data_IF_644862213824
#
_entry.id   IF_644862213824
#
_cell.length_a   1.000
_cell.length_b   1.000
_cell.length_c   1.000
_cell.angle_alpha   90.00
_cell.angle_beta   90.00
_cell.angle_gamma   90.00
#
_symmetry.space_group_name_H-M   'P 1'
#
loop_
_entity.id
_entity.type
_entity.pdbx_description
1 polymer ?
#
# COMPACT_ATOMS: atom_id res chain seq x y z
N UNK A 1 14.00 -17.77 12.68
CA UNK A 1 12.58 -17.44 12.40
C UNK A 1 11.77 -16.24 12.83
N UNK A 2 12.13 -15.77 14.33
CA UNK A 2 11.60 -14.76 14.77
C UNK A 2 11.51 -13.49 13.78
N UNK A 3 12.66 -13.24 12.71
CA UNK A 3 12.82 -12.12 11.50
C UNK A 3 11.71 -12.47 10.81
N UNK A 4 11.63 -13.27 10.29
CA UNK A 4 10.16 -14.04 9.09
C UNK A 4 8.75 -13.18 9.24
N UNK A 5 8.58 -13.31 10.40
CA UNK A 5 7.18 -13.29 11.15
C UNK A 5 6.83 -11.50 10.98
N UNK A 6 7.94 -10.18 11.48
CA UNK A 6 8.14 -9.20 11.93
C UNK A 6 8.13 -8.66 10.29
N UNK A 7 8.95 -9.02 9.45
CA UNK A 7 8.75 -8.71 7.35
C UNK A 7 7.28 -9.20 6.70
N UNK A 8 7.05 -10.62 7.12
CA UNK A 8 5.70 -11.03 6.90
C UNK A 8 4.53 -9.67 7.68
N UNK A 9 4.66 -9.45 8.77
CA UNK A 9 3.62 -8.12 9.20
C UNK A 9 3.65 -6.76 8.99
N UNK A 10 5.32 -6.56 8.35
CA UNK A 10 5.56 -5.15 7.59
C UNK A 10 5.01 -5.08 6.34
N UNK A 11 5.02 -5.99 5.65
CA UNK A 11 4.45 -6.29 4.51
C UNK A 11 2.99 -6.55 4.18
N UNK A 12 1.96 -7.19 5.34
CA UNK A 12 0.90 -7.17 5.28
C UNK A 12 0.37 -5.42 5.66
N UNK A 13 0.62 -5.02 6.41
CA UNK A 13 0.51 -3.54 6.89
C UNK A 13 0.38 -2.73 5.33
N UNK A 14 1.88 -2.86 4.68
CA UNK A 14 2.06 -1.88 4.29
C UNK A 14 0.94 -2.17 2.44
N UNK A 15 0.46 -3.36 2.54
CA UNK A 15 -0.25 -3.89 1.26
C UNK A 15 -1.48 -3.34 1.68
N UNK A 16 -2.05 -3.37 2.75
CA UNK A 16 -3.34 -3.04 3.46
C UNK A 16 -3.88 -1.31 3.43
N UNK A 17 -2.02 -0.93 3.84
CA UNK A 17 -2.25 0.32 3.88
C UNK A 17 -2.89 1.21 2.18
N UNK A 18 -2.02 0.42 1.55
CA UNK A 18 -2.03 0.35 0.11
C UNK A 18 -3.42 0.37 -0.59
N UNK A 19 -4.13 -0.98 -0.06
CA UNK A 19 -5.29 -1.14 -0.30
C UNK A 19 -6.71 0.22 -0.04
N UNK A 20 -6.50 0.40 0.94
CA UNK A 20 -7.19 1.20 1.86
C UNK A 20 -6.86 2.87 1.15
N UNK A 21 -5.89 3.09 0.80
CA UNK A 21 -5.29 4.35 -0.20
C UNK A 21 -5.83 4.81 -1.70
N UNK A 22 -6.56 3.34 -1.77
CA UNK A 22 -7.02 2.54 -3.58
C UNK A 22 -7.95 3.02 -2.93
N UNK A 23 -9.03 2.41 -2.07
CA UNK A 23 -10.29 2.84 -1.97
C UNK A 23 -10.57 4.05 -1.99
N UNK A 24 -9.82 4.90 -1.14
CA UNK A 24 -10.13 6.13 -0.45
C UNK A 24 -9.77 7.33 -2.02
N UNK A 25 -8.78 7.36 -2.85
CA UNK A 25 -8.75 8.08 -3.32
C UNK A 25 -8.96 7.79 -5.39
N UNK A 26 -10.15 6.52 -5.03
CA UNK A 26 -11.08 6.03 -6.34
C UNK A 26 -12.55 5.58 -6.21
N UNK A 27 -12.35 5.72 -4.83
CA UNK A 27 -14.20 5.87 -4.60
C UNK A 27 -15.51 6.58 -5.44
N UNK A 28 -14.83 8.43 -6.29
CA UNK A 28 -15.56 8.61 -7.05
C UNK A 28 -15.78 8.10 -8.35
N UNK A 29 -14.51 7.56 -8.86
CA UNK A 29 -14.59 6.69 -9.97
C UNK A 29 -15.12 5.18 -10.05
N UNK A 30 -15.13 4.71 -9.10
CA UNK A 30 -15.81 3.23 -8.61
C UNK A 30 -17.11 3.59 -8.44
N UNK A 31 -17.69 4.23 -8.15
CA UNK A 31 -19.11 4.70 -7.50
C UNK A 31 -19.69 4.91 -8.86
N UNK A 32 -19.02 5.04 -9.96
CA UNK A 32 -19.90 5.06 -11.81
C UNK A 32 -19.38 3.64 -12.39
N UNK A 33 -18.74 2.63 -11.85
CA UNK A 33 -18.12 1.65 -12.74
C UNK A 33 -19.43 0.72 -12.66
N UNK A 34 -20.13 0.38 -14.03
CA UNK A 34 -21.03 -0.36 -14.08
C UNK A 34 -20.50 -2.34 -14.09
N UNK A 35 -19.21 -2.43 -14.30
CA UNK A 35 -18.43 -3.43 -14.51
C UNK A 35 -17.63 -3.79 -13.46
N UNK A 36 -17.39 -3.53 -12.39
CA UNK A 36 -16.84 -4.12 -10.89
C UNK A 36 -16.63 -5.65 -10.99
N UNK A 37 -15.77 -5.70 -10.33
CA UNK A 37 -14.65 -6.73 -10.23
C UNK A 37 -14.21 -7.08 -9.18
N UNK A 38 -13.79 -8.45 -8.44
CA UNK A 38 -12.51 -8.58 -7.47
C UNK A 38 -11.18 -7.72 -8.06
N UNK A 39 -11.26 -7.45 -8.84
CA UNK A 39 -10.15 -6.86 -9.42
C UNK A 39 -10.14 -5.34 -10.34
N UNK A 40 -11.14 -4.74 -9.77
CA UNK A 40 -11.56 -3.45 -10.63
C UNK A 40 -12.89 -2.70 -9.73
N UNK A 41 -13.02 -1.35 -9.49
CA UNK A 41 -13.85 -1.30 -8.46
C UNK A 41 -13.96 -1.05 -7.06
N UNK A 42 -12.42 -1.32 -6.81
CA UNK A 42 -12.30 -1.32 -5.42
C UNK A 42 -13.08 -2.00 -4.17
N UNK A 43 -13.15 -2.17 -3.22
CA UNK A 43 -13.48 -3.05 -2.09
C UNK A 43 -15.07 -2.70 -2.43
N UNK A 44 -15.40 -1.03 -2.43
CA UNK A 44 -17.10 -1.17 -2.20
C UNK A 44 -17.37 -0.75 -0.54
N UNK A 45 -16.23 -0.55 0.07
CA UNK A 45 -16.74 -0.45 1.73
C UNK A 45 -17.36 0.96 1.74
N UNK A 46 -16.71 2.01 0.84
CA UNK A 46 -16.86 3.23 1.21
C UNK A 46 -18.67 3.55 0.04
N UNK A 47 -18.11 2.75 -0.98
CA UNK A 47 -19.59 2.89 -1.81
C UNK A 47 -20.84 2.29 -1.28
N UNK A 48 -20.63 0.77 -0.47
CA UNK A 48 -21.80 0.49 0.18
C UNK A 48 -22.04 1.13 1.68
N UNK A 49 -21.18 2.30 2.06
CA UNK A 49 -21.56 2.98 3.00
C UNK A 49 -21.60 2.16 4.70
N UNK A 50 -20.56 1.45 4.45
CA UNK A 50 -19.56 0.21 5.46
C UNK A 50 -19.17 1.37 6.60
N UNK A 51 -18.26 1.99 5.78
CA UNK A 51 -16.87 3.04 6.44
C UNK A 51 -17.10 4.51 5.63
N UNK A 52 -17.03 5.62 6.27
CA UNK A 52 -16.91 6.84 5.55
C UNK A 52 -15.10 7.34 5.08
N UNK A 53 -15.53 7.34 3.85
CA UNK A 53 -14.16 7.84 3.48
C UNK A 53 -12.99 8.07 4.16
N UNK A 54 -13.07 9.24 5.26
CA UNK A 54 -12.51 9.41 6.19
C UNK A 54 -11.72 8.50 7.70
N UNK A 55 -13.01 7.65 7.14
CA UNK A 55 -12.59 6.56 8.34
C UNK A 55 -11.43 5.56 7.95
N UNK A 56 -11.43 5.31 6.32
CA UNK A 56 -10.81 4.22 5.51
C UNK A 56 -8.91 5.24 4.91
N UNK A 57 -9.66 6.49 4.73
CA UNK A 57 -7.96 7.30 5.01
C UNK A 57 -7.35 7.08 6.72
N UNK A 58 -7.71 7.00 7.17
CA UNK A 58 -7.03 7.11 8.58
C UNK A 58 -6.76 5.52 8.65
N UNK A 59 -7.64 4.30 8.32
CA UNK A 59 -7.01 3.50 8.51
C UNK A 59 -5.52 3.52 7.28
N UNK A 60 -5.83 3.62 6.10
CA UNK A 60 -4.73 3.61 5.18
C UNK A 60 -3.58 4.62 6.20
N UNK A 61 -3.41 4.99 6.63
CA UNK A 61 -2.12 6.28 7.29
C UNK A 61 -1.80 5.05 9.10
N UNK A 62 -2.78 4.69 9.13
CA UNK A 62 -2.44 3.79 10.35
C UNK A 62 -1.95 2.24 9.96
N UNK A 63 -2.30 1.52 9.00
CA UNK A 63 -1.14 0.48 8.25
C UNK A 63 0.16 1.15 7.84
N UNK A 64 0.24 2.46 7.19
CA UNK A 64 1.57 2.97 6.74
C UNK A 64 2.38 3.18 7.81
N UNK A 65 2.07 3.46 9.12
CA UNK A 65 2.53 4.34 10.27
C UNK A 65 3.18 2.96 11.12
N UNK A 66 2.43 1.46 11.24
CA UNK A 66 2.74 0.55 11.64
C UNK A 66 3.87 -0.39 10.44
N UNK A 67 4.15 -0.31 9.18
CA UNK A 67 4.62 -0.29 8.27
C UNK A 67 6.03 0.12 8.53
N UNK A 68 5.65 1.27 8.45
CA UNK A 68 7.31 2.20 8.88
C UNK A 68 7.98 2.11 10.07
N UNK A 69 6.99 1.63 11.21
CA UNK A 69 7.77 1.05 12.68
C UNK A 69 8.47 -0.15 12.20
N UNK A 70 7.87 -1.09 11.72
CA UNK A 70 8.16 -2.65 11.45
C UNK A 70 9.32 -1.95 10.83
N UNK A 71 9.56 -1.94 9.55
CA UNK A 71 10.60 -0.99 8.63
C UNK A 71 11.46 -0.77 9.28
N UNK A 72 11.58 0.26 10.00
CA UNK A 72 12.53 0.87 10.72
C UNK A 72 13.49 -0.06 12.07
N UNK A 73 12.32 -0.90 12.55
CA UNK A 73 12.62 -1.84 13.43
C UNK A 73 13.90 -3.29 12.85
N UNK A 74 13.27 -3.29 11.99
CA UNK A 74 14.26 -4.54 10.75
C UNK A 74 15.64 -3.86 10.41
N UNK A 75 15.41 -2.27 10.24
CA UNK A 75 17.12 -1.68 9.84
C UNK A 75 17.96 -2.03 10.55
N UNK A 76 16.88 -1.40 12.01
CA UNK A 76 18.01 -1.41 12.89
C UNK A 76 18.52 -2.66 13.27
N UNK A 77 18.33 -3.94 13.21
CA UNK A 77 18.65 -5.21 13.02
C UNK A 77 19.60 -5.82 12.43
N UNK A 78 19.50 -4.96 11.07
CA UNK A 78 20.47 -5.96 9.84
C UNK A 78 21.20 -4.70 9.41
N UNK A 79 20.71 -4.01 8.76
CA UNK A 79 21.29 -2.90 7.96
C UNK A 79 20.62 -1.45 7.44
N UNK A 80 21.51 -0.91 7.04
CA UNK A 80 20.59 0.42 6.45
C UNK A 80 20.20 0.17 4.85
N UNK A 81 20.25 -0.91 4.35
CA UNK A 81 19.54 -1.31 3.44
C UNK A 81 18.33 -1.54 3.09
N UNK A 82 17.97 -2.33 4.48
CA UNK A 82 16.52 -2.77 4.66
C UNK A 82 15.83 -1.66 4.51
N UNK A 83 16.43 -0.24 5.24
CA UNK A 83 15.65 1.28 5.26
C UNK A 83 15.40 1.82 3.50
N UNK A 84 16.35 1.47 2.99
CA UNK A 84 16.56 1.67 1.75
C UNK A 84 15.58 1.48 0.88
N UNK A 85 15.17 -0.30 1.12
CA UNK A 85 14.44 -0.73 -0.12
C UNK A 85 12.86 -0.62 0.45
N UNK A 86 12.49 -0.70 2.10
CA UNK A 86 11.54 -0.49 3.06
C UNK A 86 10.87 1.18 2.49
N UNK A 87 11.47 1.70 2.37
CA UNK A 87 11.23 3.51 2.21
C UNK A 87 11.02 3.65 0.76
N UNK A 88 11.66 3.20 -0.41
CA UNK A 88 11.17 2.98 -1.63
C UNK A 88 10.28 2.28 -1.58
N UNK A 89 10.09 1.55 -1.24
CA UNK A 89 8.60 0.59 -1.46
C UNK A 89 7.40 1.24 -0.77
N UNK A 90 7.50 1.81 0.32
CA UNK A 90 6.69 2.65 1.33
C UNK A 90 5.96 4.03 0.13
N UNK A 91 7.04 4.21 -0.09
CA UNK A 91 7.02 6.32 -1.11
C UNK A 91 6.22 5.28 -2.64
N UNK A 92 6.69 4.38 -3.16
CA UNK A 92 6.36 4.33 -4.39
C UNK A 92 4.67 3.61 -4.36
N UNK A 93 4.27 3.00 -3.30
CA UNK A 93 2.98 2.60 -2.95
C UNK A 93 2.00 3.74 -2.59
N UNK A 94 2.81 4.69 -1.84
CA UNK A 94 1.86 5.78 -1.38
C UNK A 94 1.53 6.88 -2.47
N UNK A 95 2.32 7.20 -3.08
CA UNK A 95 2.84 7.70 -4.44
C UNK A 95 1.49 6.99 -5.80
N UNK A 96 1.28 5.84 -5.87
CA UNK A 96 0.72 4.95 -6.47
C UNK A 96 -0.75 5.60 -6.49
N UNK A 97 -1.07 5.41 -5.30
CA UNK A 97 -2.97 6.24 -5.53
C UNK A 97 -2.84 7.64 -4.89
N UNK A 98 -2.38 7.82 -3.85
CA UNK A 98 -2.19 9.40 -3.49
C UNK A 98 -1.79 10.32 -4.27
N UNK A 99 -2.28 11.29 -4.22
CA UNK A 99 -2.07 12.64 -5.09
C UNK A 99 -0.85 13.31 -3.95
N UNK A 100 0.45 14.23 -4.87
CA UNK A 100 0.36 14.46 -6.06
C UNK A 100 0.58 13.82 -7.41
N UNK A 101 1.25 13.00 -7.14
CA UNK A 101 2.43 11.91 -8.69
C UNK A 101 0.58 11.57 -9.00
N UNK A 102 0.05 10.54 -8.45
CA UNK A 102 -0.51 9.39 -8.77
C UNK A 102 -0.37 8.59 -9.89
N UNK A 103 0.93 7.70 -9.57
CA UNK A 103 1.18 7.11 -10.76
C UNK A 103 0.13 5.66 -11.03
N UNK A 104 -0.41 5.11 -10.48
CA UNK A 104 -1.81 4.77 -11.21
C UNK A 104 -2.12 5.49 -12.14
N UNK A 105 -2.68 6.49 -12.53
CA UNK A 105 -3.05 7.20 -13.87
C UNK A 105 -1.98 7.56 -14.72
N UNK A 106 -0.68 7.39 -14.66
CA UNK A 106 0.96 7.84 -15.22
C UNK A 106 1.17 6.64 -16.05
N UNK A 107 1.13 6.21 -16.86
CA UNK A 107 1.48 5.24 -17.77
C UNK A 107 3.07 3.52 -17.06
N UNK A 108 3.76 4.90 -16.35
CA UNK A 108 4.37 3.42 -15.30
C UNK A 108 4.15 3.11 -14.51
N UNK A 109 3.03 3.82 -13.82
CA UNK A 109 2.65 2.83 -12.87
C UNK A 109 1.79 1.64 -12.25
N UNK A 110 2.12 0.60 -13.65
CA UNK A 110 2.02 -0.43 -13.15
C UNK A 110 3.29 -1.25 -13.24
N UNK A 111 4.57 -0.70 -13.83
CA UNK A 111 5.92 -1.40 -13.60
C UNK A 111 6.34 -0.71 -11.90
N UNK A 112 5.63 -0.08 -11.41
CA UNK A 112 6.03 0.11 -9.82
C UNK A 112 5.15 -0.47 -9.18
N UNK A 113 4.24 -1.25 -9.52
CA UNK A 113 3.17 -2.75 -8.90
C UNK A 113 4.18 -3.15 -8.79
N UNK A 114 4.60 -3.89 -10.34
CA UNK A 114 5.24 -4.74 -10.46
C UNK A 114 6.48 -4.89 -9.91
N UNK A 115 7.71 -3.63 -9.28
CA UNK A 115 8.64 -4.10 -9.04
C UNK A 115 8.56 -4.12 -7.45
N UNK A 116 7.29 -3.46 -6.59
CA UNK A 116 6.60 -3.32 -5.27
C UNK A 116 6.67 -4.85 -5.03
N UNK A 117 5.45 -5.26 -6.02
CA UNK A 117 4.48 -6.53 -5.60
C UNK A 117 5.89 -8.01 -6.12
N UNK A 118 6.79 -8.07 -6.68
CA UNK A 118 7.42 -8.65 -6.99
C UNK A 118 8.96 -8.21 -6.26
N UNK A 119 9.96 -8.25 -7.18
CA UNK A 119 11.60 -8.16 -6.55
C UNK A 119 12.10 -7.70 -5.00
N UNK A 120 11.49 -6.42 -4.82
CA UNK A 120 11.33 -6.04 -3.76
C UNK A 120 10.43 -6.88 -2.43
N UNK A 121 9.75 -7.36 -2.58
CA UNK A 121 9.20 -8.21 -1.74
C UNK A 121 10.23 -9.67 -1.07
N UNK A 122 10.69 -10.21 -2.72
CA UNK A 122 11.75 -11.19 -2.50
C UNK A 122 13.15 -11.06 -2.17
N UNK A 123 13.22 -9.88 -2.51
CA UNK A 123 14.89 -9.16 -2.16
C UNK A 123 14.82 -8.88 -0.41
N UNK A 124 13.59 -8.73 0.20
CA UNK A 124 14.19 -8.36 1.56
C UNK A 124 14.42 -9.38 2.87
N UNK A 125 14.22 -10.52 2.17
CA UNK A 125 13.98 -11.92 3.20
C UNK A 125 15.63 -11.89 3.99
#
# INVERSE_FOLDING_TARGET
MAAAGRTLTGLVMAQAGADLANDYHDHQDDVVNPNYSPFNGGSRVIIDGRLRAGEVLRGSHSCYGLAVLVGLYLAWLRNVLVLIFAGTGLLSGFFYSAGPVRLARRGPGEIFVGINSGPLIVLGG
#
